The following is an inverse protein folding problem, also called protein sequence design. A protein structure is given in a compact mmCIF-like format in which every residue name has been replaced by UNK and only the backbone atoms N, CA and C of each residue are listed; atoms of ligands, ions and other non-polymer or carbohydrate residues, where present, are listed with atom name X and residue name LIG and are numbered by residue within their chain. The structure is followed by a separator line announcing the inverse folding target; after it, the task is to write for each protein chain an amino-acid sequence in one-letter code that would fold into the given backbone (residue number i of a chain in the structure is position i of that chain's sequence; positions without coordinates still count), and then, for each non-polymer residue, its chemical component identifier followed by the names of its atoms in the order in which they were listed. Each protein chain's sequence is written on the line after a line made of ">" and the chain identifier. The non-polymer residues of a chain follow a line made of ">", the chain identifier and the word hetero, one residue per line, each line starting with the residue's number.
data_IF_948779195926
#
_entry.id   IF_948779195926
#
_cell.length_a   1.000
_cell.length_b   1.000
_cell.length_c   1.000
_cell.angle_alpha   90.00
_cell.angle_beta   90.00
_cell.angle_gamma   90.00
#
_symmetry.space_group_name_H-M   'P 1'
#
loop_
_entity.id
_entity.type
_entity.pdbx_description
1 polymer ?
#
# COMPACT_ATOMS: atom_id res chain seq x y z
N UNK A 1 -2.99 -45.20 0.07
CA UNK A 1 -2.31 -43.77 0.43
C UNK A 1 -3.06 -42.44 -0.02
N UNK A 2 -3.45 -41.89 0.32
CA UNK A 2 -4.89 -40.82 -0.08
C UNK A 2 -4.08 -39.63 -0.64
N UNK A 3 -4.51 -39.20 -1.38
CA UNK A 3 -4.39 -37.59 -2.11
C UNK A 3 -4.80 -36.50 -1.34
N UNK A 4 -4.10 -35.51 -0.61
CA UNK A 4 -4.89 -34.27 0.03
C UNK A 4 -5.57 -33.72 -1.18
N UNK A 5 -6.70 -33.37 -0.76
CA UNK A 5 -7.55 -32.44 -1.93
C UNK A 5 -6.96 -31.27 -1.34
N UNK A 6 -6.13 -30.21 -1.88
CA UNK A 6 -6.01 -28.96 -1.37
C UNK A 6 -7.52 -28.07 -1.42
N UNK A 7 -7.60 -27.70 -0.37
CA UNK A 7 -8.89 -27.42 -0.26
C UNK A 7 -8.92 -26.15 -1.43
N UNK A 8 -9.93 -25.73 -1.92
CA UNK A 8 -9.83 -24.38 -2.74
C UNK A 8 -10.86 -23.23 -1.52
N UNK A 9 -9.41 -22.12 -1.16
CA UNK A 9 -9.95 -21.44 -0.38
C UNK A 9 -11.16 -20.54 -0.93
N UNK A 10 -12.39 -20.62 -0.38
CA UNK A 10 -13.41 -19.87 -0.75
C UNK A 10 -13.20 -18.57 -0.03
N UNK A 11 -14.00 -17.85 -0.25
CA UNK A 11 -14.24 -16.59 0.70
C UNK A 11 -13.48 -15.12 0.75
N UNK A 12 -13.31 -14.53 -0.01
CA UNK A 12 -12.65 -12.50 0.10
C UNK A 12 -13.96 -11.88 0.25
N UNK A 13 -14.94 -12.21 0.84
CA UNK A 13 -15.56 -11.48 1.53
C UNK A 13 -15.60 -10.28 2.35
N UNK A 14 -14.61 -9.91 2.14
CA UNK A 14 -14.01 -8.79 3.08
C UNK A 14 -13.28 -7.52 2.36
N UNK A 15 -13.47 -6.00 3.04
CA UNK A 15 -13.07 -5.41 2.24
C UNK A 15 -11.29 -5.04 1.96
N UNK A 16 -10.79 -5.26 1.46
CA UNK A 16 -9.54 -5.38 1.28
C UNK A 16 -8.55 -4.76 1.87
N UNK A 17 -9.25 -3.29 2.02
CA UNK A 17 -8.43 -1.72 2.05
C UNK A 17 -8.63 -1.86 3.69
N UNK A 18 -7.97 -1.30 4.07
CA UNK A 18 -7.49 -0.58 5.75
C UNK A 18 -7.54 0.78 5.98
N UNK A 19 -8.59 1.02 6.83
CA UNK A 19 -8.29 3.06 7.16
C UNK A 19 -6.72 3.69 6.50
N UNK A 20 -5.93 3.16 7.17
CA UNK A 20 -4.65 3.62 6.47
C UNK A 20 -4.30 3.42 5.28
N UNK A 21 -4.49 2.38 4.83
CA UNK A 21 -4.50 2.76 3.18
C UNK A 21 -5.52 4.16 2.54
N UNK A 22 -6.77 4.28 3.33
CA UNK A 22 -7.47 5.42 2.66
C UNK A 22 -6.89 6.41 3.24
N UNK A 23 -6.09 6.67 4.51
CA UNK A 23 -5.21 7.68 4.50
C UNK A 23 -4.80 8.22 3.31
N UNK A 24 -3.92 7.29 3.37
CA UNK A 24 -2.38 7.26 1.98
C UNK A 24 -2.89 7.47 0.88
N UNK A 25 -4.31 7.23 0.33
CA UNK A 25 -4.82 7.42 -0.72
C UNK A 25 -4.74 9.03 -0.98
N UNK A 26 -5.36 9.41 0.21
CA UNK A 26 -5.85 10.82 0.85
C UNK A 26 -5.09 11.52 0.41
N UNK A 27 -3.83 11.27 1.09
CA UNK A 27 -1.76 12.26 0.68
C UNK A 27 -1.42 12.09 -0.26
N UNK A 28 -1.50 11.13 -1.20
CA UNK A 28 -0.43 11.04 -2.12
C UNK A 28 -1.30 10.65 -3.42
N UNK A 29 -2.84 10.92 -3.67
CA UNK A 29 -3.00 10.69 -5.25
C UNK A 29 -4.31 12.17 -4.69
N UNK A 30 -3.99 13.06 -5.92
CA UNK A 30 -4.30 14.14 -5.77
C UNK A 30 -5.95 13.87 -6.86
N UNK A 31 -6.05 12.59 -7.87
CA UNK A 31 -6.94 12.60 -8.27
C UNK A 31 -8.24 11.97 -7.64
N UNK A 32 -7.42 11.07 -6.17
CA UNK A 32 -8.60 10.47 -5.05
C UNK A 32 -9.85 10.83 -4.87
N UNK A 33 -9.79 12.45 -4.15
CA UNK A 33 -10.65 13.34 -3.92
C UNK A 33 -12.05 13.82 -4.92
N UNK A 34 -11.55 14.41 -5.68
CA UNK A 34 -12.75 13.97 -7.57
C UNK A 34 -13.08 13.27 -7.61
N UNK A 35 -12.46 12.23 -7.78
CA UNK A 35 -12.93 10.82 -8.10
C UNK A 35 -14.16 10.07 -7.27
N UNK A 36 -13.75 10.61 -5.95
CA UNK A 36 -14.93 9.90 -4.72
C UNK A 36 -16.41 10.70 -4.71
N UNK A 37 -16.18 11.57 -5.48
CA UNK A 37 -17.19 12.91 -5.63
C UNK A 37 -18.01 12.46 -6.98
N UNK A 38 -17.40 11.87 -8.43
CA UNK A 38 -17.70 12.34 -9.55
C UNK A 38 -18.01 10.42 -9.97
N UNK A 39 -17.57 9.81 -9.13
CA UNK A 39 -17.64 7.75 -9.45
C UNK A 39 -18.70 7.63 -8.30
N UNK A 40 -18.49 7.82 -7.16
CA UNK A 40 -19.70 7.46 -5.99
C UNK A 40 -20.44 8.02 -5.54
N UNK A 41 -20.72 9.50 -5.92
CA UNK A 41 -21.38 10.72 -5.50
C UNK A 41 -21.48 10.85 -3.78
N UNK A 42 -20.07 10.55 -3.32
CA UNK A 42 -19.96 11.21 -1.84
C UNK A 42 -19.60 12.77 -1.93
N UNK A 43 -20.15 13.29 -0.65
CA UNK A 43 -20.59 14.79 -0.53
C UNK A 43 -18.97 15.25 0.21
N UNK A 44 -19.02 16.04 0.18
CA UNK A 44 -17.84 16.90 1.21
C UNK A 44 -17.57 16.44 2.46
N UNK A 45 -18.86 16.29 2.84
CA UNK A 45 -19.07 16.29 5.00
C UNK A 45 -18.69 14.48 4.50
N UNK A 46 -19.18 13.39 3.46
CA UNK A 46 -19.00 12.34 4.22
C UNK A 46 -17.10 12.13 4.10
N UNK A 47 -16.34 12.92 2.86
CA UNK A 47 -14.99 12.80 2.30
C UNK A 47 -14.19 13.41 3.65
N UNK A 48 -14.51 14.15 3.89
CA UNK A 48 -14.16 14.91 5.11
C UNK A 48 -14.01 13.85 6.54
N UNK A 49 -15.24 13.23 6.95
CA UNK A 49 -15.03 12.42 7.97
C UNK A 49 -14.59 10.93 7.82
N UNK A 50 -14.76 10.49 6.46
CA UNK A 50 -13.43 9.77 5.77
C UNK A 50 -12.43 9.87 6.05
N UNK A 51 -11.56 10.89 5.52
CA UNK A 51 -10.46 11.40 6.35
C UNK A 51 -9.78 11.43 7.46
N UNK A 52 -10.76 12.24 8.26
CA UNK A 52 -10.80 12.13 9.78
C UNK A 52 -10.68 10.46 10.03
N UNK A 53 -11.51 9.67 9.91
CA UNK A 53 -11.48 8.28 10.37
C UNK A 53 -10.08 7.50 10.24
N UNK A 54 -9.61 7.92 8.70
CA UNK A 54 -8.73 7.29 8.44
C UNK A 54 -7.27 7.65 9.16
N UNK A 55 -6.73 9.06 9.41
CA UNK A 55 -6.23 9.48 9.78
C UNK A 55 -5.92 9.29 11.34
N UNK A 56 -7.03 9.12 12.00
CA UNK A 56 -6.82 8.66 13.08
C UNK A 56 -6.35 7.69 13.71
N UNK A 57 -6.73 6.66 13.39
CA UNK A 57 -6.28 5.03 12.79
C UNK A 57 -4.83 4.54 12.57
N UNK A 58 -4.07 5.69 11.46
CA UNK A 58 -3.20 5.94 10.93
C UNK A 58 -2.08 6.10 12.07
N UNK A 59 -2.68 7.23 12.98
CA UNK A 59 -1.99 7.81 13.96
C UNK A 59 -2.14 6.64 14.91
N UNK A 60 -3.20 5.93 15.78
CA UNK A 60 -2.84 5.33 16.79
C UNK A 60 -1.66 4.24 16.72
N UNK A 61 -0.91 3.69 15.50
CA UNK A 61 -0.33 3.02 15.17
C UNK A 61 1.47 3.20 15.74
N UNK A 62 1.43 4.68 16.19
CA UNK A 62 2.35 5.50 16.45
C UNK A 62 3.13 4.67 17.55
N UNK A 63 1.47 5.09 18.47
CA UNK A 63 1.69 5.23 20.01
C UNK A 63 2.08 3.63 20.48
N UNK A 64 2.33 2.54 19.53
CA UNK A 64 2.45 1.19 20.28
C UNK A 64 4.06 1.01 20.03
N UNK A 65 4.80 1.65 19.57
CA UNK A 65 6.11 1.31 19.32
C UNK A 65 7.16 0.73 20.61
N UNK A 66 6.28 1.02 21.74
CA UNK A 66 6.57 -0.10 23.00
C UNK A 66 6.09 -1.31 22.33
N UNK A 67 7.25 -2.11 21.61
CA UNK A 67 7.45 -3.60 21.92
C UNK A 67 6.00 -4.61 21.63
N UNK A 68 4.85 -4.24 21.86
CA UNK A 68 3.71 -5.13 22.83
C UNK A 68 2.52 -5.12 21.38
N UNK A 69 2.72 -4.91 19.61
CA UNK A 69 2.51 -4.61 18.70
C UNK A 69 1.53 -6.21 18.16
N UNK A 70 -0.06 -6.20 18.49
CA UNK A 70 -0.61 -7.32 18.00
C UNK A 70 -1.93 -7.44 17.29
N UNK A 71 -0.92 -6.03 16.18
CA UNK A 71 -2.82 -5.88 15.30
C UNK A 71 -2.64 -6.68 14.12
N UNK A 72 -3.66 -7.16 13.71
CA UNK A 72 -3.53 -7.58 12.40
C UNK A 72 -4.34 -7.04 11.39
N UNK A 73 -3.93 -7.46 9.99
CA UNK A 73 -4.75 -7.24 8.60
C UNK A 73 -6.12 -7.34 8.62
N UNK A 74 -6.36 -8.49 9.19
CA UNK A 74 -7.82 -8.79 8.97
C UNK A 74 -8.65 -8.08 10.40
N UNK A 75 -8.14 -7.68 11.11
CA UNK A 75 -9.20 -6.96 11.59
C UNK A 75 -9.26 -5.43 11.32
N UNK A 76 -7.92 -5.25 10.65
CA UNK A 76 -8.18 -3.31 9.99
C UNK A 76 -8.72 -3.36 9.11
N UNK A 77 -9.02 -4.69 8.09
CA UNK A 77 -10.03 -4.83 7.59
C UNK A 77 -11.37 -4.77 8.00
N UNK A 78 -11.86 -5.30 8.41
CA UNK A 78 -13.00 -5.41 9.33
C UNK A 78 -13.82 -3.75 9.96
N UNK A 79 -12.74 -3.06 10.79
CA UNK A 79 -12.77 -1.73 11.16
C UNK A 79 -13.09 -1.04 9.84
N UNK A 80 -12.53 -0.88 8.79
CA UNK A 80 -12.32 -0.11 7.93
C UNK A 80 -13.74 -0.58 7.25
N UNK A 81 -14.50 -1.84 6.93
CA UNK A 81 -15.55 -1.84 6.19
C UNK A 81 -16.87 -1.27 7.54
N UNK A 82 -16.48 -1.25 8.85
CA UNK A 82 -17.52 -0.71 9.91
C UNK A 82 -17.68 1.03 9.19
N UNK A 83 -16.50 1.49 9.29
CA UNK A 83 -16.40 2.66 9.53
C UNK A 83 -16.69 3.53 8.05
N UNK A 84 -16.51 2.98 7.07
CA UNK A 84 -16.98 3.24 5.81
C UNK A 84 -18.59 3.09 5.76
N UNK A 85 -19.22 2.01 6.20
CA UNK A 85 -20.54 1.84 6.22
C UNK A 85 -21.16 2.76 7.06
N UNK A 86 -20.83 2.86 8.19
CA UNK A 86 -20.98 4.15 9.14
C UNK A 86 -21.10 5.16 8.58
N UNK A 87 -20.18 5.81 7.78
CA UNK A 87 -20.02 7.01 7.25
C UNK A 87 -21.21 7.45 5.75
N UNK A 88 -20.89 6.63 5.07
CA UNK A 88 -21.38 6.68 3.58
C UNK A 88 -22.71 6.06 3.20
N UNK A 89 -23.18 4.88 4.48
CA UNK A 89 -23.93 3.79 4.20
C UNK A 89 -23.02 2.27 3.24
N UNK A 90 -23.93 1.50 3.34
CA UNK A 90 -24.25 0.23 3.07
C UNK A 90 -23.43 -0.09 1.80
N UNK A 91 -24.14 0.49 1.02
CA UNK A 91 -23.89 0.33 -0.48
C UNK A 91 -23.19 0.73 -1.52
N UNK A 92 -23.07 2.70 -0.44
CA UNK A 92 -22.03 3.43 -0.74
C UNK A 92 -20.53 3.11 0.02
N UNK A 93 -20.19 2.14 1.17
CA UNK A 93 -19.41 1.09 1.93
C UNK A 93 -18.69 0.47 0.85
N UNK A 94 -19.27 -0.09 0.52
CA UNK A 94 -18.84 -1.41 -0.11
C UNK A 94 -18.61 -1.10 -1.75
N UNK A 95 -19.26 0.06 -2.72
CA UNK A 95 -18.88 0.75 -3.78
C UNK A 95 -17.13 1.40 -3.15
N UNK A 96 -16.98 2.11 -2.30
CA UNK A 96 -15.89 2.86 -2.10
C UNK A 96 -15.01 1.59 -1.64
N UNK A 97 -15.11 0.74 -0.99
CA UNK A 97 -13.97 -0.37 -0.73
C UNK A 97 -13.36 -1.49 -2.37
N UNK A 98 -14.62 -1.67 -3.15
CA UNK A 98 -14.12 -2.09 -4.14
C UNK A 98 -13.27 -0.82 -5.51
N UNK A 99 -13.76 0.51 -4.96
CA UNK A 99 -13.15 1.26 -5.64
C UNK A 99 -11.67 1.47 -5.24
N UNK A 100 -11.53 1.57 -3.92
CA UNK A 100 -10.13 1.66 -3.81
C UNK A 100 -8.95 0.67 -3.68
N UNK A 101 -9.97 -0.67 -3.45
CA UNK A 101 -9.07 -1.96 -3.92
C UNK A 101 -8.94 -1.72 -5.91
N UNK A 102 -9.89 -1.78 -6.04
CA UNK A 102 -9.17 -2.05 -7.54
C UNK A 102 -8.16 -0.81 -7.88
N UNK A 103 -8.40 -0.05 -7.91
CA UNK A 103 -7.41 1.17 -8.06
C UNK A 103 -6.21 1.18 -7.25
N UNK A 104 -6.13 0.50 -5.88
CA UNK A 104 -4.92 -0.15 -5.34
C UNK A 104 -3.75 -1.09 -6.34
N UNK A 105 -5.14 -2.05 -6.50
CA UNK A 105 -4.40 -3.09 -7.17
C UNK A 105 -3.56 -2.39 -8.67
N UNK A 106 -4.64 -1.74 -9.40
CA UNK A 106 -4.32 -1.75 -11.19
C UNK A 106 -2.73 -0.79 -10.59
N UNK A 107 -2.48 0.21 -9.48
CA UNK A 107 -1.72 1.30 -9.59
C UNK A 107 -2.13 2.46 -10.02
N UNK A 108 -1.52 3.34 -9.82
CA UNK A 108 -2.01 4.29 -10.28
C UNK A 108 -2.39 5.08 -11.84
N UNK A 109 -1.72 4.05 -12.51
CA UNK A 109 -1.89 4.41 -14.25
C UNK A 109 -2.27 3.45 -14.90
N UNK A 110 -3.24 2.21 -14.99
CA UNK A 110 -3.88 1.59 -15.42
C UNK A 110 -4.94 1.68 -15.83
N UNK A 111 -5.65 2.43 -15.15
CA UNK A 111 -7.21 2.77 -15.25
C UNK A 111 -6.89 4.30 -16.03
N UNK A 112 -5.90 4.31 -16.97
CA UNK A 112 -6.41 5.18 -18.53
C UNK A 112 -5.89 3.99 -19.51
N UNK A 113 -5.45 2.92 -19.51
CA UNK A 113 -4.91 2.17 -20.42
C UNK A 113 -6.23 0.67 -20.99
N UNK A 114 -7.43 1.18 -20.41
CA UNK A 114 -8.51 0.17 -21.41
C UNK A 114 -8.23 -0.19 -22.64
N UNK A 115 -7.44 0.05 -23.49
CA UNK A 115 -7.13 -0.10 -24.92
C UNK A 115 -5.96 -1.04 -25.08
N UNK A 116 -5.19 -1.76 -23.62
CA UNK A 116 -4.60 -3.64 -24.27
C UNK A 116 -5.44 -4.29 -23.47
N UNK A 117 -6.07 -5.23 -24.97
CA UNK A 117 -6.15 -6.71 -25.00
C UNK A 117 -5.60 -7.60 -23.58
N UNK A 118 -6.40 -8.48 -22.83
CA UNK A 118 -5.71 -8.94 -21.78
C UNK A 118 -4.82 -9.73 -22.16
N UNK A 119 -3.32 -9.61 -22.07
CA UNK A 119 -2.28 -10.38 -22.29
C UNK A 119 -2.81 -11.54 -21.79
N UNK A 120 -2.95 -12.73 -22.39
CA UNK A 120 -3.18 -13.84 -21.45
C UNK A 120 -2.66 -14.55 -20.55
N UNK A 121 -1.55 -14.17 -20.07
CA UNK A 121 -1.07 -14.64 -19.01
C UNK A 121 -1.40 -14.35 -17.64
N UNK A 122 -2.36 -14.25 -16.74
CA UNK A 122 -2.83 -14.83 -15.42
C UNK A 122 -1.75 -15.29 -15.44
N UNK A 123 -0.75 -14.74 -14.40
CA UNK A 123 0.27 -15.25 -14.27
C UNK A 123 0.23 -15.32 -12.67
N UNK A 124 -1.64 -15.79 -11.96
CA UNK A 124 -0.91 -16.36 -10.69
C UNK A 124 -0.24 -17.75 -10.76
N UNK A 125 1.43 -17.13 -10.97
CA UNK A 125 2.18 -18.47 -10.70
C UNK A 125 2.07 -18.98 -8.99
N UNK A 126 1.62 -20.15 -9.42
CA UNK A 126 1.62 -20.72 -7.43
C UNK A 126 2.64 -20.08 -7.04
N UNK A 127 2.72 -19.71 -5.58
CA UNK A 127 3.57 -19.21 -4.84
C UNK A 127 4.75 -19.72 -4.65
N UNK A 128 5.80 -19.30 -4.82
CA UNK A 128 7.02 -18.99 -4.98
C UNK A 128 7.63 -19.90 -6.22
N UNK A 129 6.80 -19.95 -7.23
CA UNK A 129 7.55 -19.83 -8.62
C UNK A 129 8.35 -19.28 -9.05
N UNK A 130 9.57 -19.37 -9.28
CA UNK A 130 10.61 -18.71 -9.81
C UNK A 130 10.78 -18.56 -11.63
N UNK A 131 10.77 -16.77 -11.87
CA UNK A 131 10.23 -16.01 -13.20
C UNK A 131 11.04 -16.73 -13.81
N UNK A 132 10.58 -16.76 -15.30
CA UNK A 132 11.57 -16.64 -16.64
C UNK A 132 12.11 -15.72 -16.93
N UNK A 133 11.39 -14.02 -16.92
CA UNK A 133 11.76 -13.07 -17.26
C UNK A 133 12.71 -11.75 -16.37
N UNK A 134 12.60 -11.07 -16.63
CA UNK A 134 13.46 -9.70 -15.71
C UNK A 134 12.24 -9.09 -14.89
N UNK A 135 12.64 -9.88 -13.51
CA UNK A 135 11.37 -8.71 -12.38
C UNK A 135 12.25 -8.78 -11.05
N UNK A 136 11.58 -7.81 -9.84
CA UNK A 136 11.55 -8.11 -8.71
C UNK A 136 10.84 -9.14 -7.92
N UNK A 137 10.72 -10.06 -6.97
CA UNK A 137 9.63 -10.69 -6.34
C UNK A 137 9.80 -10.04 -5.01
N UNK A 138 9.17 -9.74 -4.27
CA UNK A 138 8.94 -9.28 -3.22
C UNK A 138 8.07 -10.76 -2.80
N UNK A 139 8.82 -10.84 -1.39
CA UNK A 139 8.01 -12.19 -0.22
C UNK A 139 7.93 -12.19 0.79
N UNK A 140 6.95 -10.62 0.47
CA UNK A 140 6.72 -9.96 2.02
C UNK A 140 6.76 -11.20 3.71
N UNK A 141 6.20 -11.93 3.59
CA UNK A 141 6.06 -13.23 4.77
C UNK A 141 7.35 -13.74 5.21
N UNK A 142 8.00 -13.58 3.96
CA UNK A 142 9.96 -14.22 4.36
C UNK A 142 10.65 -12.69 4.59
N UNK A 143 10.36 -11.82 4.24
CA UNK A 143 10.71 -10.48 4.60
C UNK A 143 12.34 -10.43 3.59
N UNK A 144 11.85 -10.79 2.43
CA UNK A 144 12.99 -10.54 1.18
C UNK A 144 12.39 -10.55 0.08
N UNK A 145 13.94 -10.22 -0.53
CA UNK A 145 13.20 -9.02 -1.95
C UNK A 145 14.22 -9.99 -2.90
N UNK A 146 14.12 -10.35 -4.22
CA UNK A 146 15.17 -11.50 -5.02
C UNK A 146 14.79 -10.23 -6.45
N UNK A 147 15.60 -10.17 -6.91
CA UNK A 147 15.57 -9.30 -8.36
C UNK A 147 16.18 -10.55 -9.38
N UNK A 148 15.79 -10.92 -10.60
CA UNK A 148 15.92 -11.78 -11.53
C UNK A 148 15.75 -10.84 -12.71
N UNK A 149 16.96 -11.59 -13.75
CA UNK A 149 17.38 -11.10 -15.55
C UNK A 149 17.38 -12.43 -15.82
N UNK A 150 16.21 -12.02 -17.12
CA UNK A 150 16.16 -12.99 -17.72
C UNK A 150 15.67 -14.62 -17.11
N UNK A 151 14.99 -14.77 -15.69
CA UNK A 151 14.96 -15.84 -15.21
C UNK A 151 16.34 -16.02 -14.03
N UNK A 152 17.51 -15.65 -14.33
CA UNK A 152 18.13 -15.61 -13.33
C UNK A 152 18.10 -15.37 -12.07
N UNK A 153 18.43 -15.24 -10.71
CA UNK A 153 18.31 -14.91 -9.60
C UNK A 153 19.74 -14.21 -9.44
N UNK A 154 19.99 -12.83 -9.47
CA UNK A 154 20.85 -11.86 -9.13
C UNK A 154 21.06 -11.49 -8.13
N UNK A 155 19.97 -11.23 -7.43
CA UNK A 155 20.36 -10.65 -6.38
C UNK A 155 19.53 -10.86 -5.01
N UNK A 156 19.58 -11.49 -3.79
CA UNK A 156 18.39 -11.25 -3.23
C UNK A 156 18.80 -10.44 -1.76
N UNK A 157 17.87 -9.62 -1.00
CA UNK A 157 17.64 -8.71 -0.07
C UNK A 157 16.87 -8.84 0.83
N UNK A 158 17.04 -8.74 2.34
CA UNK A 158 16.53 -8.86 3.29
C UNK A 158 15.82 -7.22 3.37
N UNK A 159 14.47 -7.31 3.52
CA UNK A 159 13.37 -6.03 3.55
C UNK A 159 12.86 -5.93 4.64
N UNK A 160 12.64 -4.49 5.23
CA UNK A 160 11.57 -4.31 5.99
C UNK A 160 10.26 -4.13 5.21
N UNK A 161 9.24 -4.74 6.01
CA UNK A 161 7.50 -4.59 5.54
C UNK A 161 6.94 -3.40 6.65
N UNK A 162 5.72 -3.18 5.96
CA UNK A 162 5.07 -1.73 6.73
C UNK A 162 4.21 -2.70 7.75
N UNK A 163 3.33 -1.88 8.38
CA UNK A 163 2.48 -2.51 9.36
C UNK A 163 1.82 -3.17 8.70
N UNK A 164 0.82 -4.30 9.85
CA UNK A 164 -0.17 -4.93 8.91
C UNK A 164 -1.40 -4.34 8.42
N UNK A 165 -1.62 -3.25 9.31
CA UNK A 165 -2.75 -2.19 8.84
C UNK A 165 -1.94 -1.66 7.91
N UNK A 166 -1.10 -1.28 7.48
CA UNK A 166 -0.65 -1.06 5.44
C UNK A 166 -0.17 -2.32 5.24
N UNK A 167 -1.34 -3.32 4.73
CA UNK A 167 -0.77 -4.63 3.72
C UNK A 167 -0.17 -4.44 2.37
N UNK A 168 0.94 -5.13 2.11
CA UNK A 168 1.51 -4.66 0.54
C UNK A 168 1.08 -5.43 -0.13
N UNK A 169 0.05 -4.60 -1.20
CA UNK A 169 -0.83 -5.20 -2.37
C UNK A 169 -0.28 -5.77 -3.33
N UNK A 170 -0.85 -7.42 -3.55
CA UNK A 170 -0.42 -8.41 -4.34
C UNK A 170 -1.06 -8.18 -5.67
N UNK A 171 -0.30 -9.11 -6.42
CA UNK A 171 0.01 -9.22 -7.77
C UNK A 171 1.51 -8.82 -8.48
N UNK A 172 1.26 -8.60 -9.75
CA UNK A 172 2.26 -7.65 -10.63
C UNK A 172 2.08 -6.49 -10.47
N UNK A 173 3.06 -5.89 -10.77
CA UNK A 173 3.28 -4.37 -10.71
C UNK A 173 4.17 -3.73 -11.42
N UNK A 174 3.74 -2.71 -12.43
CA UNK A 174 4.94 -2.15 -13.14
C UNK A 174 5.99 -0.81 -12.42
N UNK A 175 7.37 -1.36 -11.83
CA UNK A 175 8.01 0.44 -11.87
C UNK A 175 8.08 0.98 -12.73
N UNK A 176 7.86 2.25 -13.13
CA UNK A 176 7.81 3.15 -13.92
C UNK A 176 9.41 4.09 -13.61
N UNK A 177 9.53 4.35 -12.78
CA UNK A 177 10.37 5.10 -12.40
C UNK A 177 11.91 4.52 -11.45
N UNK A 178 13.20 4.64 -11.31
CA UNK A 178 14.19 4.61 -10.36
C UNK A 178 14.67 5.69 -9.99
N UNK A 179 14.17 6.34 -8.93
CA UNK A 179 14.71 7.50 -8.45
C UNK A 179 15.92 7.76 -7.49
N UNK A 180 16.77 8.05 -8.05
CA UNK A 180 18.22 7.86 -7.21
C UNK A 180 18.57 9.54 -6.07
N UNK A 181 19.27 9.39 -5.47
CA UNK A 181 19.05 10.20 -4.49
C UNK A 181 17.72 11.05 -3.69
N UNK A 182 16.62 10.60 -3.47
CA UNK A 182 15.19 10.99 -3.67
C UNK A 182 15.18 11.82 -2.07
N UNK A 183 14.85 13.11 -2.31
CA UNK A 183 14.23 14.06 -1.87
C UNK A 183 12.88 13.77 -0.73
N UNK A 184 13.02 13.79 0.50
CA UNK A 184 11.43 13.37 1.00
C UNK A 184 10.87 14.41 1.18
N UNK A 185 9.59 14.79 1.11
CA UNK A 185 8.70 15.37 2.10
C UNK A 185 7.63 14.86 2.78
N UNK A 186 8.01 15.38 4.48
CA UNK A 186 7.04 14.82 4.75
C UNK A 186 5.40 14.98 5.16
N UNK A 187 4.58 14.01 4.39
CA UNK A 187 3.06 14.05 4.64
C UNK A 187 3.06 15.08 5.72
N UNK A 188 1.68 15.41 5.31
CA UNK A 188 0.76 16.39 6.54
C UNK A 188 0.56 15.10 7.40
N UNK A 189 1.26 14.93 8.35
CA UNK A 189 0.87 13.61 9.69
C UNK A 189 1.21 14.25 10.98
N UNK A 190 -0.02 13.81 11.95
CA UNK A 190 0.62 14.39 13.37
C UNK A 190 1.54 14.13 13.71
N UNK A 191 2.68 13.13 13.42
CA UNK A 191 3.70 12.57 13.77
C UNK A 191 4.94 13.62 13.38
N UNK A 192 4.52 14.56 12.18
CA UNK A 192 5.60 14.78 11.49
C UNK A 192 5.70 16.52 12.36
N UNK A 193 4.27 16.65 13.14
CA UNK A 193 4.00 18.05 13.75
C UNK A 193 3.94 17.75 14.99
N UNK A 194 4.94 16.42 15.69
CA UNK A 194 5.43 16.00 16.71
C UNK A 194 6.26 16.88 17.56
N UNK A 195 6.21 17.53 19.12
CA UNK A 195 7.20 18.11 19.44
C UNK A 195 8.74 17.69 19.47
N UNK A 196 8.64 16.31 19.65
CA UNK A 196 9.80 15.55 19.52
C UNK A 196 10.22 15.31 18.04
N UNK A 197 9.57 15.89 16.58
CA UNK A 197 9.81 15.66 15.36
C UNK A 197 11.16 16.55 14.68
N UNK A 198 11.97 16.37 14.38
CA UNK A 198 13.06 17.36 13.71
C UNK A 198 13.05 17.76 11.94
N UNK A 199 11.51 17.65 11.81
CA UNK A 199 11.19 17.68 10.52
C UNK A 199 9.85 18.15 10.44
N UNK A 200 9.32 19.07 9.84
CA UNK A 200 7.73 20.11 9.52
C UNK A 200 7.03 19.45 8.25
N UNK A 201 6.16 19.18 8.23
CA UNK A 201 4.82 19.36 7.24
C UNK A 201 5.18 20.00 5.91
N UNK A 202 5.42 19.26 4.52
CA UNK A 202 6.13 20.16 3.55
C UNK A 202 7.64 20.51 3.54
N UNK A 203 8.15 20.63 4.93
CA UNK A 203 9.65 20.88 4.80
C UNK A 203 10.17 19.66 3.47
N UNK A 204 11.11 20.26 2.75
CA UNK A 204 11.74 19.09 1.68
C UNK A 204 13.28 18.83 2.45
N UNK A 205 12.95 17.76 2.91
CA UNK A 205 14.23 17.14 2.99
C UNK A 205 15.13 16.64 1.92
N UNK A 206 16.50 16.99 1.87
CA UNK A 206 17.51 16.80 1.11
C UNK A 206 17.78 14.92 1.08
N UNK A 207 18.36 14.59 0.04
CA UNK A 207 18.88 13.15 -0.01
C UNK A 207 20.40 13.03 0.80
N UNK A 208 20.12 11.70 1.40
CA UNK A 208 21.44 11.61 2.22
C UNK A 208 21.55 12.23 3.57
N UNK A 209 20.16 13.19 3.55
CA UNK A 209 19.85 13.85 5.62
C UNK A 209 19.70 12.33 6.25
N UNK A 210 20.26 12.34 7.33
CA UNK A 210 19.59 11.19 8.27
C UNK A 210 18.13 11.21 8.72
N UNK A 211 17.25 12.64 8.39
CA UNK A 211 16.31 12.63 8.49
C UNK A 211 15.22 11.87 7.71
N UNK A 212 15.21 11.84 6.25
CA UNK A 212 15.14 11.45 5.12
C UNK A 212 15.40 9.94 5.26
N UNK A 213 14.12 9.07 5.04
CA UNK A 213 13.39 8.07 5.17
C UNK A 213 13.67 6.84 4.40
N UNK A 214 14.31 7.17 3.27
CA UNK A 214 14.07 6.94 1.84
C UNK A 214 15.16 6.51 1.19
N UNK A 215 16.17 6.59 1.61
CA UNK A 215 17.70 5.96 1.47
C UNK A 215 18.70 6.58 0.33
N UNK A 216 19.03 5.97 -0.31
CA UNK A 216 19.74 6.67 -1.46
C UNK A 216 19.03 6.15 -2.76
N UNK A 217 17.46 5.69 -2.58
CA UNK A 217 16.86 5.04 -4.02
C UNK A 217 15.37 5.08 -3.51
N UNK A 218 14.15 5.51 -4.21
CA UNK A 218 13.00 5.39 -4.33
C UNK A 218 12.46 4.75 -5.41
N UNK A 219 11.56 3.62 -5.77
CA UNK A 219 11.00 3.11 -7.39
C UNK A 219 9.65 3.11 -6.75
N UNK A 220 8.95 3.99 -7.10
CA UNK A 220 7.33 4.40 -7.12
C UNK A 220 6.62 2.61 -7.72
N UNK A 221 5.90 1.93 -7.14
CA UNK A 221 5.07 0.59 -7.49
C UNK A 221 3.36 0.98 -7.69
N UNK A 222 3.36 2.25 -7.93
CA UNK A 222 1.69 2.58 -7.87
C UNK A 222 1.66 3.01 -6.41
N UNK A 223 0.64 4.18 -6.86
CA UNK A 223 0.49 4.64 -5.24
C UNK A 223 -0.60 4.06 -4.16
N UNK A 224 -0.55 4.29 -3.11
CA UNK A 224 0.54 4.40 -2.45
C UNK A 224 1.81 3.75 -2.04
N UNK A 225 2.29 2.86 -3.14
CA UNK A 225 3.26 1.85 -2.27
C UNK A 225 4.73 2.57 -3.31
N UNK A 226 5.77 2.11 -2.51
CA UNK A 226 7.07 2.16 -3.15
C UNK A 226 7.86 1.26 -2.51
N UNK A 227 8.86 0.85 -3.09
CA UNK A 227 10.34 0.66 -2.90
C UNK A 227 11.04 1.63 -2.65
N UNK A 228 11.77 1.39 -1.22
CA UNK A 228 12.72 2.22 -0.96
C UNK A 228 14.38 1.80 -0.04
N UNK A 229 14.99 2.08 -0.14
CA UNK A 229 16.29 2.45 0.36
C UNK A 229 15.86 2.51 2.24
N UNK A 230 16.28 2.07 3.35
CA UNK A 230 16.02 2.20 4.60
C UNK A 230 17.00 2.70 5.23
N UNK A 231 17.21 2.78 6.57
CA UNK A 231 18.01 2.61 7.27
C UNK A 231 18.61 1.27 7.47
N UNK A 232 19.81 1.08 7.79
CA UNK A 232 20.79 0.26 8.17
C UNK A 232 19.80 -0.81 9.03
N UNK A 233 19.40 -2.57 8.88
CA UNK A 233 18.77 -3.15 10.01
C UNK A 233 19.62 -3.48 10.63
N UNK A 234 19.62 -3.52 11.84
CA UNK A 234 20.30 -3.88 13.12
C UNK A 234 20.69 -4.72 13.20
#
# INVERSE_FOLDING_TARGET
>A
MASPTVAATTEVTGVPVTLPVLDAFFASDEAFTPELKTRLSLTDDQIAQLRAVAREETSKLRETETGDYGGTTAEARELAASRMKEIVGADKGSQLAAFVSERWRAGSDDLESKKVKPSTESVATAPNTVPSDTRIVVNAPAYRMDVFETGRLIKSYKVGIGYPEFPLPTGLRKAKAIIFNPTWTPPDEPWVESPSSKVKVGEKVEAGSKLNPLGLLKIPIGSPSLIHGGKTLA
#
